data_IF_936917962949
#
_entry.id   IF_936917962949
#
_cell.length_a   1.000
_cell.length_b   1.000
_cell.length_c   1.000
_cell.angle_alpha   90.00
_cell.angle_beta   90.00
_cell.angle_gamma   90.00
#
_symmetry.space_group_name_H-M   'P 1'
#
loop_
_entity.id
_entity.type
_entity.pdbx_description
1 polymer ?
#
# COMPACT_ATOMS: atom_id res chain seq x y z
N UNK A 1 -5.15 9.62 11.05
CA UNK A 1 -5.74 9.09 9.98
C UNK A 1 -6.82 10.19 9.50
N UNK A 2 -6.60 10.59 7.96
CA UNK A 2 -7.79 11.25 7.59
C UNK A 2 -8.52 10.33 6.56
N UNK A 3 -10.06 10.24 6.09
CA UNK A 3 -10.68 9.69 5.32
C UNK A 3 -10.83 10.84 3.87
N UNK A 4 -10.17 10.10 3.09
CA UNK A 4 -10.09 10.59 1.43
C UNK A 4 -11.50 10.72 0.26
N UNK A 5 -12.12 9.43 1.13
CA UNK A 5 -13.16 8.77 0.12
C UNK A 5 -14.61 9.35 -0.49
N UNK A 6 -14.73 10.20 0.72
CA UNK A 6 -15.76 11.44 0.16
C UNK A 6 -14.98 12.78 -0.48
N UNK A 7 -14.03 12.72 -1.08
CA UNK A 7 -13.51 14.04 -2.01
C UNK A 7 -13.42 12.80 -3.05
N UNK A 8 -14.09 12.42 -3.38
CA UNK A 8 -13.28 11.70 -5.03
C UNK A 8 -12.28 11.52 -5.34
N UNK A 9 -11.04 11.47 -4.51
CA UNK A 9 -9.65 11.29 -4.60
C UNK A 9 -9.15 10.13 -3.59
N UNK A 10 -8.27 9.65 -3.80
CA UNK A 10 -7.26 8.29 -3.65
C UNK A 10 -6.62 9.24 -2.41
N UNK A 11 -6.17 8.75 -1.34
CA UNK A 11 -5.07 9.07 -0.05
C UNK A 11 -3.83 9.25 -0.88
N UNK A 12 -3.42 8.80 -1.83
CA UNK A 12 -2.44 8.69 -2.81
C UNK A 12 -2.26 10.43 -3.16
N UNK A 13 -3.74 10.42 -3.97
CA UNK A 13 -3.53 11.95 -4.61
C UNK A 13 -3.38 13.15 -3.59
N UNK A 14 -4.51 13.05 -2.44
CA UNK A 14 -4.19 13.92 -1.73
C UNK A 14 -3.02 14.12 -1.19
N UNK A 15 -2.17 13.05 -1.04
CA UNK A 15 -0.61 12.99 -0.27
C UNK A 15 0.01 13.59 -1.28
N UNK A 16 -0.02 13.71 -2.45
CA UNK A 16 0.90 14.18 -3.31
C UNK A 16 0.39 15.73 -3.71
N UNK A 17 -1.23 16.46 -3.16
CA UNK A 17 -1.29 17.62 -3.44
C UNK A 17 -0.68 18.48 -2.06
N UNK A 18 -0.72 17.73 -0.79
CA UNK A 18 -0.16 18.11 0.67
C UNK A 18 1.50 18.39 0.13
N UNK A 19 1.95 17.25 -0.40
CA UNK A 19 3.11 17.09 -0.63
C UNK A 19 4.12 18.64 -1.84
N UNK A 20 3.24 18.24 -2.67
CA UNK A 20 3.27 19.33 -4.13
C UNK A 20 3.33 20.83 -3.89
N UNK A 21 2.35 20.75 -3.62
CA UNK A 21 1.54 22.16 -3.13
C UNK A 21 1.60 23.14 -1.46
N UNK A 22 1.69 22.20 -0.67
CA UNK A 22 1.81 22.72 0.97
C UNK A 22 2.71 22.36 1.02
N UNK A 23 4.02 21.58 0.78
CA UNK A 23 5.10 20.80 1.61
C UNK A 23 4.91 20.59 3.11
N UNK A 24 3.55 19.62 3.01
CA UNK A 24 3.74 19.25 3.83
C UNK A 24 3.24 17.38 3.55
N UNK A 25 4.46 16.26 4.58
CA UNK A 25 4.57 15.23 4.19
C UNK A 25 3.88 14.40 4.81
N UNK A 26 2.43 13.24 4.57
CA UNK A 26 1.96 12.33 5.61
C UNK A 26 2.96 11.01 5.34
N UNK A 27 2.72 10.83 6.77
CA UNK A 27 2.99 9.57 6.66
C UNK A 27 3.12 8.38 5.91
N UNK A 28 1.83 7.49 5.49
CA UNK A 28 1.54 6.93 5.06
C UNK A 28 0.16 7.36 4.20
N UNK A 29 -0.21 6.87 2.84
CA UNK A 29 -0.88 7.15 1.75
C UNK A 29 -1.68 5.88 1.30
N UNK A 30 -3.09 5.57 1.59
CA UNK A 30 -3.56 4.45 0.70
C UNK A 30 -4.46 4.84 0.27
N UNK A 31 -5.04 3.81 -0.77
CA UNK A 31 -6.35 3.80 -2.08
C UNK A 31 -7.26 4.67 -1.08
N UNK A 32 -7.90 4.74 0.05
CA UNK A 32 -9.10 6.03 0.74
C UNK A 32 -8.56 6.73 1.74
N UNK A 33 -7.36 6.62 2.10
CA UNK A 33 -6.78 7.17 3.11
C UNK A 33 -5.63 7.70 3.19
N UNK A 34 -5.56 8.92 3.97
CA UNK A 34 -3.95 8.65 4.35
C UNK A 34 -3.87 8.92 5.92
N UNK A 35 -2.29 8.68 6.47
CA UNK A 35 -2.26 9.00 7.78
C UNK A 35 -1.13 10.04 7.87
N UNK A 36 -1.72 11.11 8.49
CA UNK A 36 -0.60 12.45 8.94
C UNK A 36 -0.37 11.80 10.62
N UNK A 37 1.13 11.56 10.90
CA UNK A 37 1.35 11.76 12.07
C UNK A 37 2.40 13.36 12.88
N UNK A 38 1.88 12.63 14.36
CA UNK A 38 2.27 14.00 14.86
C UNK A 38 2.84 14.04 16.16
N UNK A 39 3.96 14.77 16.58
CA UNK A 39 4.45 14.85 17.81
C UNK A 39 5.01 15.70 18.31
N UNK A 40 5.61 15.51 19.48
CA UNK A 40 5.82 17.08 20.48
C UNK A 40 6.80 17.43 19.34
N UNK A 41 7.22 17.60 18.63
CA UNK A 41 7.77 18.57 17.82
C UNK A 41 7.04 19.81 16.72
N UNK A 42 5.31 19.33 16.49
CA UNK A 42 5.05 19.80 15.59
C UNK A 42 4.36 21.19 16.19
N UNK A 43 4.42 22.19 15.62
CA UNK A 43 3.88 23.05 15.86
C UNK A 43 2.54 23.66 15.35
N UNK A 44 1.88 24.79 16.46
CA UNK A 44 0.27 25.41 15.99
C UNK A 44 0.31 25.55 14.46
N UNK A 45 1.23 26.43 14.19
CA UNK A 45 1.26 26.54 12.86
C UNK A 45 1.40 25.57 11.56
N UNK A 46 2.16 24.73 12.04
CA UNK A 46 2.08 23.13 11.12
C UNK A 46 0.50 22.81 11.30
N UNK A 47 0.29 23.13 12.42
CA UNK A 47 -1.36 22.18 12.27
C UNK A 47 -2.29 23.19 11.58
N UNK A 48 -2.41 24.74 11.70
CA UNK A 48 -3.15 25.52 11.02
C UNK A 48 -2.78 25.47 9.59
N UNK A 49 -1.52 25.28 9.09
CA UNK A 49 -1.20 25.10 7.45
C UNK A 49 -1.83 23.78 7.12
N UNK A 50 -2.05 22.63 8.05
CA UNK A 50 -2.80 21.11 7.47
C UNK A 50 -4.03 21.65 7.37
N UNK A 51 -4.78 22.18 8.50
CA UNK A 51 -6.10 22.27 8.68
C UNK A 51 -6.26 23.31 6.96
N UNK A 52 -5.85 24.41 6.91
CA UNK A 52 -6.20 24.98 5.73
C UNK A 52 -5.90 24.41 4.04
N UNK A 53 -4.78 23.47 4.40
CA UNK A 53 -4.47 22.57 3.03
C UNK A 53 -5.80 21.65 2.94
N UNK A 54 -5.95 20.77 4.23
CA UNK A 54 -7.40 20.65 3.56
C UNK A 54 -8.26 20.64 3.29
N UNK A 55 -8.77 21.70 3.44
CA UNK A 55 -10.07 22.25 3.40
C UNK A 55 -9.72 23.05 1.60
N UNK A 56 -8.43 23.35 1.43
CA UNK A 56 -8.84 24.11 0.05
C UNK A 56 -8.47 22.50 -0.54
N UNK A 57 -8.46 21.69 -0.47
CA UNK A 57 -7.67 20.26 -1.45
C UNK A 57 -9.54 19.79 -1.34
N UNK A 58 -10.37 19.68 0.02
CA UNK A 58 -11.61 19.48 -0.50
C UNK A 58 -13.16 19.93 -1.18
N UNK A 59 -12.38 21.54 -0.98
CA UNK A 59 -13.16 22.39 -2.40
C UNK A 59 -12.88 21.78 -3.91
N UNK A 60 -11.80 21.28 -4.12
CA UNK A 60 -11.41 20.96 -5.62
C UNK A 60 -12.27 19.68 -5.71
N UNK A 61 -12.81 20.12 -6.96
CA UNK A 61 -13.27 18.65 -7.85
C UNK A 61 -12.44 17.47 -7.79
N UNK A 62 -12.72 16.20 -7.35
CA UNK A 62 -12.11 14.67 -7.52
C UNK A 62 -13.35 14.18 -8.79
N UNK A 63 -12.28 13.04 -9.31
CA UNK A 63 -12.68 12.11 -10.87
C UNK A 63 -12.86 11.08 -10.09
N UNK A 64 -12.83 10.34 -8.87
CA UNK A 64 -13.44 9.36 -7.99
C UNK A 64 -13.20 8.04 -8.68
N UNK A 65 -11.80 7.65 -8.62
CA UNK A 65 -11.32 6.08 -9.34
C UNK A 65 -10.98 5.80 -7.62
N UNK A 66 -11.83 4.96 -6.95
CA UNK A 66 -10.80 5.04 -5.63
C UNK A 66 -10.47 2.71 -6.07
N UNK A 67 -9.74 2.14 -5.99
CA UNK A 67 -9.65 0.99 -6.47
C UNK A 67 -9.96 0.24 -5.24
N UNK A 68 -10.63 -1.14 -5.44
CA UNK A 68 -11.26 -1.81 -4.00
C UNK A 68 -9.95 -2.12 -3.61
N UNK A 69 -9.92 -2.25 -2.02
CA UNK A 69 -8.84 -2.82 -0.98
C UNK A 69 -8.66 -4.42 -1.34
N UNK A 70 -7.33 -4.52 -1.30
CA UNK A 70 -6.34 -5.76 -1.66
C UNK A 70 -6.71 -6.45 -0.67
N UNK A 71 -7.76 -7.63 -1.23
CA UNK A 71 -7.51 -8.42 0.24
C UNK A 71 -6.99 -9.60 -0.31
N UNK A 72 -5.66 -10.55 0.57
CA UNK A 72 -4.98 -11.58 0.55
C UNK A 72 -5.37 -12.28 1.51
N UNK A 73 -5.24 -13.71 1.25
CA UNK A 73 -5.68 -14.64 2.08
C UNK A 73 -4.59 -15.12 3.13
N UNK A 74 -4.68 -15.60 4.53
CA UNK A 74 -4.18 -16.35 5.36
C UNK A 74 -2.89 -17.24 4.73
N UNK A 75 -1.67 -17.05 4.22
CA UNK A 75 -1.18 -18.13 3.61
C UNK A 75 -0.80 -19.49 4.34
N UNK A 76 -0.93 -20.83 4.12
CA UNK A 76 -0.49 -21.86 4.68
C UNK A 76 1.37 -22.22 4.99
N UNK A 77 1.28 -21.66 6.43
CA UNK A 77 3.06 -22.30 6.64
C UNK A 77 2.87 -23.66 6.50
N UNK A 78 4.04 -24.39 5.52
CA UNK A 78 4.46 -25.71 5.66
C UNK A 78 5.59 -25.68 6.00
N UNK A 79 6.54 -24.61 6.19
CA UNK A 79 7.86 -24.99 6.84
C UNK A 79 8.03 -23.96 7.65
N UNK A 80 8.05 -23.99 9.22
CA UNK A 80 8.41 -23.00 10.22
C UNK A 80 9.30 -22.08 9.28
N UNK A 81 9.10 -20.76 9.91
CA UNK A 81 10.14 -19.54 9.53
C UNK A 81 11.24 -19.33 9.81
N UNK A 82 12.08 -20.19 10.83
CA UNK A 82 13.19 -20.98 11.46
C UNK A 82 13.97 -21.63 10.33
N UNK A 83 13.20 -22.17 9.69
CA UNK A 83 14.04 -23.50 8.86
C UNK A 83 13.81 -22.91 7.95
N UNK A 84 12.53 -22.17 6.86
CA UNK A 84 12.74 -21.77 5.62
C UNK A 84 13.92 -20.61 5.71
N UNK A 85 14.47 -19.89 6.44
CA UNK A 85 15.26 -18.75 6.51
C UNK A 85 16.70 -19.38 6.24
N UNK A 86 17.00 -20.81 6.26
CA UNK A 86 18.12 -21.04 6.84
C UNK A 86 18.28 -22.53 5.28
N UNK A 87 17.06 -22.58 5.07
CA UNK A 87 17.24 -23.92 3.51
C UNK A 87 18.00 -23.26 2.27
N UNK A 88 17.89 -23.69 1.58
CA UNK A 88 19.08 -23.83 0.19
C UNK A 88 16.79 -22.90 -0.92
N UNK A 89 17.39 -21.96 -1.48
CA UNK A 89 15.93 -21.33 -2.10
C UNK A 89 16.56 -21.54 -3.99
N UNK A 90 15.80 -20.88 -4.48
CA UNK A 90 16.03 -20.81 -5.82
C UNK A 90 15.27 -19.70 -6.84
N UNK A 91 15.17 -19.22 -7.29
CA UNK A 91 14.79 -17.94 -8.30
C UNK A 91 13.58 -18.75 -9.48
N UNK A 92 12.21 -18.61 -9.10
CA UNK A 92 11.38 -18.67 -10.04
C UNK A 92 10.74 -17.55 -11.21
N UNK A 93 10.36 -17.95 -11.99
CA UNK A 93 9.50 -17.02 -12.72
C UNK A 93 7.94 -16.67 -11.73
N UNK A 94 7.71 -15.67 -11.24
CA UNK A 94 6.28 -15.49 -10.57
C UNK A 94 4.72 -16.51 -11.29
N UNK A 95 5.39 -16.45 -12.54
CA UNK A 95 3.93 -17.03 -13.43
C UNK A 95 4.10 -19.01 -12.68
N UNK A 96 5.32 -19.40 -12.10
CA UNK A 96 5.62 -21.05 -11.78
C UNK A 96 5.25 -21.15 -10.45
N UNK A 97 5.29 -19.77 -9.70
CA UNK A 97 5.35 -19.91 -8.03
C UNK A 97 4.05 -20.59 -7.29
N UNK A 98 3.05 -20.41 -7.89
CA UNK A 98 1.95 -20.75 -7.54
C UNK A 98 2.22 -22.33 -6.87
N UNK A 99 1.78 -22.99 -5.63
CA UNK A 99 1.93 -24.31 -5.21
C UNK A 99 3.09 -24.09 -4.40
N UNK A 100 4.45 -23.41 -4.79
CA UNK A 100 5.69 -23.63 -4.20
C UNK A 100 5.69 -23.13 -2.90
N UNK A 101 6.70 -22.87 -2.11
CA UNK A 101 7.51 -22.61 -0.68
C UNK A 101 8.08 -21.27 -0.87
N UNK A 102 7.80 -20.59 0.06
CA UNK A 102 8.22 -18.89 -0.41
C UNK A 102 9.81 -18.69 0.27
N UNK A 103 10.40 -18.82 -0.53
CA UNK A 103 11.71 -18.68 0.21
C UNK A 103 12.10 -17.49 0.42
N UNK A 104 11.16 -15.91 -0.04
CA UNK A 104 11.27 -14.52 0.51
C UNK A 104 10.37 -13.73 1.19
N UNK A 105 10.45 -12.88 1.70
CA UNK A 105 8.84 -11.98 2.02
C UNK A 105 8.55 -11.02 0.67
N UNK A 106 7.20 -11.26 0.78
CA UNK A 106 6.22 -10.34 -0.27
C UNK A 106 6.02 -9.74 0.84
N UNK A 107 5.72 -8.00 0.61
CA UNK A 107 5.54 -6.96 1.50
C UNK A 107 5.21 -5.82 0.27
N UNK A 108 3.67 -6.30 -0.13
CA UNK A 108 2.88 -5.33 -0.96
C UNK A 108 2.74 -3.70 -0.50
N UNK A 109 3.05 -2.89 -0.98
CA UNK A 109 2.88 -1.53 -0.54
C UNK A 109 2.30 -0.87 -1.31
N UNK A 110 1.04 0.13 -1.04
CA UNK A 110 0.58 0.24 0.18
C UNK A 110 -0.45 -1.54 0.29
N UNK A 111 -0.10 -2.18 1.48
CA UNK A 111 -0.36 -1.10 3.04
C UNK A 111 1.13 -1.50 3.90
N UNK A 112 1.74 -2.23 3.20
CA UNK A 112 3.66 -2.40 3.66
C UNK A 112 3.58 -2.99 5.27
N UNK A 113 2.41 -4.41 4.49
CA UNK A 113 2.56 -5.32 5.69
C UNK A 113 2.66 -6.63 4.99
N UNK A 114 3.46 -7.67 5.68
CA UNK A 114 3.93 -8.92 4.80
C UNK A 114 2.51 -9.61 4.59
N UNK A 115 2.62 -9.92 3.51
CA UNK A 115 1.44 -10.95 2.84
C UNK A 115 2.08 -12.72 2.63
N UNK A 116 3.26 -12.40 2.64
CA UNK A 116 3.65 -14.06 2.15
C UNK A 116 5.11 -13.57 3.09
N UNK A 117 5.82 -14.94 4.47
CA UNK A 117 6.55 -15.52 4.79
C UNK A 117 7.33 -16.32 4.00
N UNK A 118 8.73 -16.41 3.99
CA UNK A 118 9.46 -18.01 4.07
C UNK A 118 8.78 -18.50 4.56
N UNK A 119 8.88 -20.08 3.93
CA UNK A 119 8.26 -21.30 4.63
C UNK A 119 6.61 -21.54 4.12
N UNK A 120 6.04 -20.40 3.89
CA UNK A 120 4.11 -20.35 3.31
C UNK A 120 4.03 -20.91 2.01
N UNK A 121 3.13 -21.39 1.69
CA UNK A 121 2.87 -21.47 0.36
C UNK A 121 2.84 -20.38 -0.34
N UNK A 122 2.92 -20.49 -1.39
CA UNK A 122 2.51 -19.46 -2.90
C UNK A 122 1.42 -19.65 -2.99
N UNK A 123 0.19 -19.12 -3.02
CA UNK A 123 -1.33 -19.25 -3.79
C UNK A 123 -1.66 -18.06 -4.63
N UNK A 124 -2.42 -18.65 -5.54
CA UNK A 124 -2.96 -17.56 -6.67
C UNK A 124 -3.32 -16.04 -6.74
N UNK A 125 -3.71 -15.80 -5.23
CA UNK A 125 -4.33 -14.37 -4.99
C UNK A 125 -3.27 -13.96 -4.78
N UNK A 126 -2.16 -14.31 -4.05
CA UNK A 126 -1.05 -13.35 -4.01
C UNK A 126 -0.10 -12.65 -5.48
N UNK A 127 -0.39 -13.38 -6.47
CA UNK A 127 -0.34 -12.95 -7.70
C UNK A 127 -0.27 -10.67 -7.75
N UNK A 128 -1.41 -11.08 -7.12
CA UNK A 128 -1.98 -9.43 -7.47
C UNK A 128 -2.24 -9.55 -9.02
N UNK A 129 -3.11 -8.70 -9.24
CA UNK A 129 -3.89 -8.29 -10.48
C UNK A 129 -2.61 -7.98 -11.64
N UNK A 130 -1.56 -8.11 -11.39
CA UNK A 130 -0.25 -7.76 -11.79
C UNK A 130 -0.73 -7.49 -13.95
N UNK A 131 -1.05 -6.01 -14.08
CA UNK A 131 -1.10 -5.74 -15.34
C UNK A 131 -1.72 -6.34 -16.56
N UNK A 132 -3.00 -6.24 -16.50
CA UNK A 132 -3.75 -6.40 -17.99
C UNK A 132 -3.19 -4.65 -18.16
N UNK A 133 -2.10 -4.73 -18.98
CA UNK A 133 -1.78 -4.12 -19.98
C UNK A 133 -1.68 -4.73 -20.99
N UNK A 134 -3.03 -5.31 -22.09
CA UNK A 134 -3.35 -6.21 -23.20
C UNK A 134 -2.77 -5.13 -24.04
N UNK A 135 -1.88 -5.45 -25.13
CA UNK A 135 -1.60 -4.37 -26.31
C UNK A 135 -2.67 -4.68 -27.03
N UNK A 136 -3.52 -3.47 -26.72
CA UNK A 136 -3.85 -3.22 -28.39
C UNK A 136 -3.11 -2.65 -29.63
N UNK A 137 -3.75 -3.20 -30.39
CA UNK A 137 -3.05 -3.16 -31.78
C UNK A 137 -2.86 -1.78 -32.75
#
# INVERSE_FOLDING_TARGET
>A
MILTGGLGRSGREVAALLRERYRIEPEAAWTRHLLAMTSVCDTDEGFARLTAALAEIDRMPGEGVCPPPLVYGIPQTVVPLSRAERAARETVPLASAVGRISGGYVIPYPPGIPVLLPGERITADIRGNGSRRTSRT
#
